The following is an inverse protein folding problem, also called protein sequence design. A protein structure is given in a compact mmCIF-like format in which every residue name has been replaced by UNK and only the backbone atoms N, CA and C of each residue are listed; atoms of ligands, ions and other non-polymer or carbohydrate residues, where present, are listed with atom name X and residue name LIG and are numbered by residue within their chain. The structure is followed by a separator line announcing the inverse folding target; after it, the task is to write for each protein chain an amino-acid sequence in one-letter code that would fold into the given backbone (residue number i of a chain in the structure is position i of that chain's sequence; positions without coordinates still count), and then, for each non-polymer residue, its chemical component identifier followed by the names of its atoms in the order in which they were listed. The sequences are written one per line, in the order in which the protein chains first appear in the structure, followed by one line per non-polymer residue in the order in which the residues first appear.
data_IF_100714328401
#
_entry.id   IF_100714328401
#
_cell.length_a   1.000
_cell.length_b   1.000
_cell.length_c   1.000
_cell.angle_alpha   90.00
_cell.angle_beta   90.00
_cell.angle_gamma   90.00
#
_symmetry.space_group_name_H-M   'P 1'
#
loop_
_entity.id
_entity.type
_entity.pdbx_description
1 polymer ?
#
# COMPACT_ATOMS: atom_id res chain seq x y z
N UNK A 1 13.84 -37.73 43.41
CA UNK A 1 13.25 -37.03 44.88
C UNK A 1 12.99 -38.26 45.81
N UNK A 2 12.16 -39.15 45.01
CA UNK A 2 11.49 -40.35 45.80
C UNK A 2 12.44 -40.98 46.45
N UNK A 3 13.24 -41.56 46.28
CA UNK A 3 13.87 -42.33 46.55
C UNK A 3 15.06 -41.71 47.50
N UNK A 4 14.91 -40.77 47.77
CA UNK A 4 15.48 -39.50 49.11
C UNK A 4 14.49 -39.24 49.95
N UNK A 5 13.75 -39.35 49.73
CA UNK A 5 12.41 -38.84 50.70
C UNK A 5 12.10 -40.31 52.08
N UNK A 6 12.27 -41.44 51.22
CA UNK A 6 12.07 -42.57 51.81
C UNK A 6 12.62 -43.14 53.35
N UNK A 7 14.07 -42.09 53.24
CA UNK A 7 14.96 -42.26 54.39
C UNK A 7 14.54 -41.27 55.75
N UNK A 8 13.80 -40.53 55.48
CA UNK A 8 13.40 -39.00 55.94
C UNK A 8 12.75 -39.54 57.11
N UNK A 9 12.36 -39.13 58.40
CA UNK A 9 11.50 -39.67 59.71
C UNK A 9 9.74 -39.34 58.52
N UNK A 10 9.04 -40.01 59.12
CA UNK A 10 7.45 -40.45 58.81
C UNK A 10 6.86 -39.15 58.75
N UNK A 11 7.18 -37.89 60.08
CA UNK A 11 6.80 -37.14 60.04
C UNK A 11 7.21 -36.21 59.55
N UNK A 12 8.31 -35.84 58.55
CA UNK A 12 8.83 -35.32 57.96
C UNK A 12 7.81 -34.55 56.56
N UNK A 13 7.57 -33.04 56.62
CA UNK A 13 6.31 -32.50 55.60
C UNK A 13 7.16 -33.39 54.02
N UNK A 14 8.06 -32.99 53.72
CA UNK A 14 8.92 -33.62 52.35
C UNK A 14 8.06 -35.00 52.14
N UNK A 15 8.23 -36.01 53.35
CA UNK A 15 7.61 -37.22 53.08
C UNK A 15 6.31 -37.33 52.67
N UNK A 16 5.68 -36.49 53.62
CA UNK A 16 3.96 -36.69 53.55
C UNK A 16 3.37 -35.84 52.18
N UNK A 17 4.66 -35.21 51.40
CA UNK A 17 3.93 -34.25 50.57
C UNK A 17 3.90 -35.65 48.89
N UNK A 18 5.06 -36.53 49.25
CA UNK A 18 5.10 -37.60 48.53
C UNK A 18 4.44 -38.56 48.50
N UNK A 19 4.13 -39.01 49.48
CA UNK A 19 3.32 -40.29 50.17
C UNK A 19 1.90 -39.52 49.87
N UNK A 20 1.29 -38.57 49.76
CA UNK A 20 0.07 -38.14 49.54
C UNK A 20 -0.07 -37.50 47.97
N UNK A 21 1.14 -37.70 47.32
CA UNK A 21 0.92 -37.61 45.91
C UNK A 21 0.48 -37.83 44.93
N UNK A 22 -1.33 -37.25 44.55
CA UNK A 22 -2.13 -38.28 44.02
C UNK A 22 -1.43 -37.52 42.23
N UNK A 23 -1.54 -38.22 41.27
CA UNK A 23 -0.82 -38.15 40.17
C UNK A 23 -1.99 -37.32 39.65
N UNK A 24 -1.58 -36.02 38.96
CA UNK A 24 -3.20 -35.37 38.43
C UNK A 24 -2.52 -35.58 36.73
N UNK A 25 -4.03 -36.25 36.32
CA UNK A 25 -3.70 -36.74 34.89
C UNK A 25 -3.28 -35.27 34.02
N UNK A 26 -2.06 -35.32 33.16
CA UNK A 26 -1.83 -34.36 32.52
C UNK A 26 -3.07 -34.56 31.73
N UNK A 27 -3.23 -33.63 31.54
CA UNK A 27 -4.25 -32.96 30.21
C UNK A 27 -3.41 -33.18 29.09
N UNK A 28 -4.02 -34.28 28.14
CA UNK A 28 -3.23 -34.34 26.76
C UNK A 28 -4.14 -33.64 25.98
N UNK A 29 -3.64 -32.73 25.29
CA UNK A 29 -4.19 -32.16 23.93
C UNK A 29 -3.65 -32.76 22.94
N UNK A 30 -4.76 -33.35 21.85
CA UNK A 30 -4.16 -34.12 20.72
C UNK A 30 -3.19 -32.49 19.97
N UNK A 31 -2.11 -33.14 19.77
CA UNK A 31 -1.36 -32.41 18.83
C UNK A 31 -1.90 -32.10 17.49
N UNK A 32 -1.59 -31.10 16.56
CA UNK A 32 -1.71 -30.66 14.92
C UNK A 32 -1.64 -31.86 14.07
N UNK A 33 -0.39 -32.81 14.64
CA UNK A 33 0.11 -33.77 13.57
C UNK A 33 -1.42 -34.33 14.05
N UNK A 34 -1.84 -35.41 14.92
CA UNK A 34 -2.52 -36.45 15.16
C UNK A 34 -3.81 -35.74 14.96
N UNK A 35 -4.45 -34.10 14.67
CA UNK A 35 -5.60 -34.26 14.18
C UNK A 35 -4.95 -34.39 12.38
N UNK A 36 -4.11 -34.00 12.09
CA UNK A 36 -4.01 -34.19 10.62
C UNK A 36 -3.89 -35.43 10.27
N UNK A 37 -3.17 -36.58 11.00
CA UNK A 37 -3.29 -38.06 10.74
C UNK A 37 -4.93 -38.53 10.82
N UNK A 38 -5.63 -38.13 11.40
CA UNK A 38 -7.06 -38.67 11.59
C UNK A 38 -8.02 -37.67 10.13
N UNK A 39 -7.41 -36.89 9.72
CA UNK A 39 -8.27 -36.41 8.69
C UNK A 39 -7.74 -37.16 7.39
N UNK A 40 -6.55 -37.15 7.13
CA UNK A 40 -5.82 -38.37 5.87
C UNK A 40 -6.89 -39.40 6.11
N UNK A 41 -6.86 -40.18 7.39
CA UNK A 41 -7.28 -41.61 7.56
C UNK A 41 -9.14 -41.48 7.26
N UNK A 42 -10.05 -39.96 7.65
CA UNK A 42 -11.49 -39.79 7.24
C UNK A 42 -11.05 -39.79 5.88
N UNK A 43 -10.67 -38.81 5.01
CA UNK A 43 -10.56 -38.36 3.96
C UNK A 43 -10.06 -38.90 2.66
N UNK A 44 -9.37 -40.17 2.92
CA UNK A 44 -8.71 -40.76 2.25
C UNK A 44 -7.53 -40.38 1.43
N UNK A 45 -6.81 -38.84 1.75
CA UNK A 45 -6.23 -38.51 1.20
C UNK A 45 -4.65 -38.70 0.67
N UNK A 46 -4.54 -38.78 -0.75
CA UNK A 46 -3.55 -39.71 -1.28
C UNK A 46 -2.36 -38.83 -0.73
N UNK A 47 -0.90 -39.43 -0.25
CA UNK A 47 0.07 -38.94 0.11
C UNK A 47 0.90 -38.27 -1.40
N UNK A 48 0.35 -38.70 -2.38
CA UNK A 48 1.08 -38.01 -3.56
C UNK A 48 0.73 -36.70 -4.14
N UNK A 49 0.48 -35.57 -2.89
CA UNK A 49 0.18 -34.19 -3.00
C UNK A 49 1.65 -34.00 -3.73
N UNK A 50 1.48 -33.34 -5.00
CA UNK A 50 2.15 -32.46 -5.26
C UNK A 50 2.76 -30.79 -5.02
N UNK A 51 3.69 -30.03 -4.46
CA UNK A 51 3.79 -29.09 -3.55
C UNK A 51 3.09 -28.12 -4.89
N UNK A 52 2.15 -27.77 -3.78
CA UNK A 52 1.28 -26.51 -4.48
C UNK A 52 2.28 -25.09 -4.46
N UNK A 53 2.59 -24.40 -5.57
CA UNK A 53 3.22 -22.94 -5.46
C UNK A 53 2.28 -22.41 -4.88
N UNK A 54 2.80 -21.80 -3.14
CA UNK A 54 1.34 -20.95 -2.35
C UNK A 54 1.90 -19.49 -3.06
N UNK A 55 2.93 -19.04 -3.83
CA UNK A 55 3.35 -17.80 -4.51
C UNK A 55 3.39 -18.00 -5.95
N UNK A 56 3.31 -17.33 -7.00
CA UNK A 56 3.84 -16.92 -8.21
C UNK A 56 5.36 -17.06 -8.13
N UNK A 57 6.12 -17.43 -8.84
CA UNK A 57 7.88 -17.29 -8.96
C UNK A 57 8.22 -15.67 -9.23
N UNK A 58 6.73 -15.36 -9.97
CA UNK A 58 7.14 -13.92 -10.48
C UNK A 58 7.09 -12.68 -9.28
N UNK A 59 7.91 -12.22 -8.83
CA UNK A 59 8.08 -11.08 -8.17
C UNK A 59 6.64 -9.77 -9.00
N UNK A 60 5.77 -9.10 -8.74
CA UNK A 60 4.19 -8.28 -8.69
C UNK A 60 5.26 -7.30 -9.35
N UNK A 61 6.11 -7.29 -9.93
CA UNK A 61 7.11 -6.07 -10.75
C UNK A 61 5.95 -5.92 -11.71
N UNK A 62 4.82 -5.13 -11.12
CA UNK A 62 4.80 -4.71 -12.62
C UNK A 62 5.86 -3.46 -13.19
N UNK A 63 6.60 -3.47 -14.51
CA UNK A 63 7.28 -3.20 -15.30
C UNK A 63 6.99 -1.88 -14.82
N UNK A 64 7.80 -0.38 -13.89
CA UNK A 64 7.69 0.72 -14.20
C UNK A 64 7.56 1.31 -15.21
N UNK A 65 7.21 1.64 -16.00
CA UNK A 65 7.37 2.15 -17.54
C UNK A 65 7.90 3.64 -17.30
N UNK A 66 8.98 4.01 -18.31
CA UNK A 66 9.44 5.28 -17.77
C UNK A 66 8.56 6.30 -17.81
N UNK A 67 8.45 7.46 -17.32
CA UNK A 67 7.89 8.61 -17.92
C UNK A 67 8.62 8.72 -18.78
N UNK A 68 6.67 9.40 -19.94
CA UNK A 68 6.83 10.10 -21.37
C UNK A 68 6.24 11.37 -20.63
N UNK A 69 7.36 11.94 -21.51
CA UNK A 69 6.85 13.87 -21.13
C UNK A 69 6.43 13.98 -22.61
N UNK A 70 4.96 14.69 -22.50
CA UNK A 70 4.68 15.64 -23.97
C UNK A 70 4.73 16.86 -23.60
N UNK A 71 5.18 17.36 -24.41
CA UNK A 71 5.15 19.06 -24.43
C UNK A 71 4.79 19.47 -25.53
N UNK A 72 4.24 18.57 -26.19
CA UNK A 72 2.82 19.75 -27.59
C UNK A 72 1.56 18.52 -27.23
N UNK A 73 0.80 20.26 -27.71
CA UNK A 73 -0.89 19.53 -28.10
C UNK A 73 -0.78 18.42 -28.87
N UNK A 74 -2.03 17.91 -29.14
CA UNK A 74 -2.07 17.00 -30.23
C UNK A 74 -2.42 17.39 -31.29
N UNK A 75 -2.34 19.08 -31.96
CA UNK A 75 -1.84 19.61 -33.04
C UNK A 75 -0.99 20.76 -32.72
N UNK A 76 0.37 20.58 -33.52
CA UNK A 76 1.53 20.96 -32.93
C UNK A 76 1.21 22.68 -33.46
N UNK A 77 0.29 22.99 -34.43
CA UNK A 77 0.07 24.08 -35.22
C UNK A 77 -0.07 25.22 -34.40
N UNK A 78 -0.69 24.56 -32.95
CA UNK A 78 -1.51 25.68 -31.96
C UNK A 78 -0.21 26.11 -31.26
N UNK A 79 -0.51 27.69 -31.12
CA UNK A 79 0.66 28.13 -30.29
C UNK A 79 -0.01 29.25 -29.61
N UNK A 80 0.79 30.21 -28.93
CA UNK A 80 0.12 31.33 -28.11
C UNK A 80 -0.92 32.09 -28.88
N UNK A 81 -0.32 32.82 -30.20
CA UNK A 81 -1.36 33.44 -31.26
C UNK A 81 -2.76 32.93 -31.68
N UNK A 82 -2.43 31.49 -31.12
CA UNK A 82 -3.89 31.21 -31.70
C UNK A 82 -5.27 31.24 -31.00
N UNK A 83 -6.59 31.52 -31.47
CA UNK A 83 -7.83 32.17 -31.16
C UNK A 83 -8.01 31.54 -29.27
N UNK A 84 -8.22 32.07 -28.61
CA UNK A 84 -8.32 31.55 -27.46
C UNK A 84 -9.59 30.36 -26.80
N UNK A 85 -10.54 30.63 -28.05
CA UNK A 85 -11.20 29.15 -27.79
C UNK A 85 -11.48 27.97 -28.64
N UNK A 86 -10.29 28.03 -29.73
CA UNK A 86 -9.76 27.21 -30.61
C UNK A 86 -8.72 26.55 -29.96
N UNK A 87 -7.55 27.57 -28.79
CA UNK A 87 -6.37 26.92 -28.02
C UNK A 87 -7.17 25.88 -26.56
N UNK A 88 -8.55 26.57 -26.24
CA UNK A 88 -9.48 25.73 -25.02
C UNK A 88 -9.80 24.08 -25.69
N UNK A 89 -10.35 24.61 -26.92
CA UNK A 89 -10.79 23.06 -27.39
C UNK A 89 -9.40 22.49 -27.12
N UNK A 90 -8.62 22.72 -28.01
CA UNK A 90 -7.49 21.74 -28.83
C UNK A 90 -6.76 21.26 -26.88
N UNK A 91 -6.98 22.22 -26.27
CA UNK A 91 -6.10 21.44 -24.58
C UNK A 91 -7.46 20.57 -24.55
N UNK A 92 -9.13 20.52 -24.20
CA UNK A 92 -9.51 19.43 -24.27
C UNK A 92 -10.04 18.22 -24.62
N UNK A 93 -9.51 18.67 -25.78
CA UNK A 93 -8.73 17.35 -27.06
C UNK A 93 -7.71 16.62 -26.72
N UNK A 94 -6.33 17.25 -26.32
CA UNK A 94 -5.04 16.70 -25.80
C UNK A 94 -5.35 15.83 -24.59
N UNK A 95 -6.27 16.49 -23.54
CA UNK A 95 -6.48 15.64 -22.14
C UNK A 95 -7.12 14.47 -22.37
N UNK A 96 -8.31 14.61 -23.72
CA UNK A 96 -9.43 13.52 -23.80
C UNK A 96 -8.52 12.35 -24.41
N UNK A 97 -7.28 12.46 -24.56
CA UNK A 97 -5.96 11.33 -25.52
C UNK A 97 -5.94 10.23 -24.44
N UNK A 98 -5.41 10.64 -22.91
CA UNK A 98 -5.10 10.17 -22.09
C UNK A 98 -6.41 9.54 -21.76
N UNK A 99 -5.93 8.11 -20.49
CA UNK A 99 -7.00 6.82 -20.57
C UNK A 99 -8.36 7.64 -19.25
N UNK A 100 -9.54 7.48 -19.53
CA UNK A 100 -10.26 8.25 -19.07
C UNK A 100 -9.96 7.11 -17.31
N UNK A 101 -9.74 6.54 -16.93
CA UNK A 101 -9.42 5.30 -15.91
C UNK A 101 -8.07 5.49 -15.17
N UNK A 102 -7.70 6.50 -15.47
CA UNK A 102 -6.22 7.10 -14.87
C UNK A 102 -6.93 8.71 -13.89
N UNK A 103 -5.85 8.92 -12.86
CA UNK A 103 -6.30 9.76 -12.26
C UNK A 103 -5.53 11.44 -13.24
N UNK A 104 -6.77 12.31 -13.41
CA UNK A 104 -5.91 13.48 -13.92
C UNK A 104 -5.80 14.60 -13.50
N UNK A 105 -4.37 14.81 -12.88
CA UNK A 105 -3.98 16.09 -12.44
C UNK A 105 -3.40 17.17 -13.75
N UNK A 106 -4.20 18.06 -12.79
CA UNK A 106 -3.68 19.45 -13.73
C UNK A 106 -3.13 20.52 -12.78
N UNK A 107 -1.75 20.68 -12.89
CA UNK A 107 -1.05 21.42 -12.21
C UNK A 107 -0.92 23.36 -12.89
N UNK A 108 -1.21 24.43 -11.69
CA UNK A 108 -0.96 25.27 -12.25
C UNK A 108 0.31 26.41 -11.30
N UNK A 109 0.91 27.03 -11.57
CA UNK A 109 1.65 28.00 -11.03
C UNK A 109 1.75 29.72 -11.23
N UNK A 110 1.38 30.78 -10.76
CA UNK A 110 0.96 31.86 -11.74
C UNK A 110 1.80 32.89 -10.38
N UNK A 111 2.51 33.99 -11.29
CA UNK A 111 2.68 35.27 -10.12
C UNK A 111 2.34 36.87 -10.33
N UNK A 112 2.23 37.62 -10.16
CA UNK A 112 1.71 38.93 -10.48
C UNK A 112 3.04 38.99 -10.86
N UNK A 113 2.91 39.75 -12.09
CA UNK A 113 3.98 40.51 -12.83
C UNK A 113 5.56 39.88 -12.64
N UNK A 114 5.10 38.41 -13.22
CA UNK A 114 5.92 37.06 -12.96
C UNK A 114 6.65 37.28 -11.90
N UNK A 115 6.70 37.71 -10.55
CA UNK A 115 7.72 37.83 -9.34
C UNK A 115 7.48 38.13 -7.99
N UNK A 116 5.40 38.21 -8.32
CA UNK A 116 5.37 39.11 -7.28
C UNK A 116 3.70 38.49 -7.27
N UNK A 117 3.30 38.11 -5.51
CA UNK A 117 2.12 37.36 -5.15
C UNK A 117 1.61 35.92 -6.11
N UNK A 118 2.68 35.39 -5.77
CA UNK A 118 2.62 34.49 -6.42
C UNK A 118 1.08 33.15 -5.93
N UNK A 119 0.91 32.10 -6.93
CA UNK A 119 -0.18 31.40 -6.37
C UNK A 119 0.25 29.97 -6.98
N UNK A 120 -0.11 28.57 -6.33
CA UNK A 120 -0.11 28.00 -6.89
C UNK A 120 -1.50 26.57 -6.68
N UNK A 121 -1.65 26.06 -8.04
CA UNK A 121 -3.24 25.62 -7.77
C UNK A 121 -3.05 24.24 -8.48
N UNK A 122 -3.79 22.67 -8.09
CA UNK A 122 -3.92 21.51 -8.11
C UNK A 122 -5.43 20.99 -8.29
N UNK A 123 -5.74 20.62 -9.36
CA UNK A 123 -6.91 20.27 -9.72
C UNK A 123 -7.23 18.41 -10.13
N UNK A 124 -7.17 18.16 -9.44
CA UNK A 124 -7.03 16.58 -9.69
C UNK A 124 -8.76 15.70 -9.77
N UNK A 125 -8.51 14.94 -11.37
CA UNK A 125 -9.87 14.10 -11.41
C UNK A 125 -9.87 13.00 -11.06
N UNK A 126 -10.34 12.39 -10.64
CA UNK A 126 -10.91 10.81 -10.03
C UNK A 126 -11.25 10.09 -11.14
N UNK A 127 -11.07 9.19 -11.38
CA UNK A 127 -11.74 7.96 -12.15
C UNK A 127 -13.45 7.71 -11.84
N UNK A 128 -13.66 7.48 -10.84
CA UNK A 128 -15.34 7.40 -9.97
C UNK A 128 -15.74 9.05 -10.18
N UNK A 129 -15.54 9.68 -11.04
CA UNK A 129 -16.06 11.33 -11.63
C UNK A 129 -16.10 11.96 -10.29
N UNK A 130 -14.93 11.53 -9.11
CA UNK A 130 -15.27 12.95 -8.49
C UNK A 130 -13.83 13.94 -8.45
N UNK A 131 -13.71 15.34 -7.96
CA UNK A 131 -12.84 16.13 -8.34
C UNK A 131 -12.14 16.57 -6.75
N UNK A 132 -10.74 17.21 -6.68
CA UNK A 132 -10.08 17.56 -5.33
C UNK A 132 -9.45 18.97 -6.23
N UNK A 133 -9.60 19.55 -5.36
CA UNK A 133 -8.65 21.19 -5.98
C UNK A 133 -7.75 21.82 -4.47
N UNK A 134 -6.63 21.32 -4.80
CA UNK A 134 -5.37 22.21 -3.52
C UNK A 134 -4.97 23.15 -4.46
N UNK A 135 -5.04 24.45 -3.31
CA UNK A 135 -4.43 25.64 -3.61
C UNK A 135 -3.45 26.34 -2.35
N UNK A 136 -2.22 27.09 -2.56
CA UNK A 136 -1.93 27.73 -2.05
C UNK A 136 -1.32 28.80 -2.53
N UNK A 137 -0.79 29.86 -1.84
CA UNK A 137 -0.14 30.94 -1.49
C UNK A 137 1.77 30.52 -1.56
N UNK A 138 2.27 30.80 -2.16
CA UNK A 138 3.68 30.83 -2.56
C UNK A 138 4.94 31.61 -2.00
N UNK A 139 4.40 32.80 -1.33
CA UNK A 139 5.02 33.95 -1.14
C UNK A 139 4.74 34.88 -1.89
N UNK A 140 5.56 36.27 -1.21
CA UNK A 140 4.76 38.01 -1.83
C UNK A 140 6.12 37.72 -2.74
N UNK A 141 7.41 37.00 -2.23
CA UNK A 141 8.57 37.29 -4.02
C UNK A 141 8.64 35.76 -4.58
N UNK A 142 7.80 35.54 -5.25
CA UNK A 142 8.17 33.84 -5.63
C UNK A 142 7.96 34.23 -7.63
N UNK A 143 8.83 33.73 -8.63
CA UNK A 143 8.29 33.36 -9.76
C UNK A 143 7.67 32.60 -10.55
N UNK A 144 6.82 32.95 -11.31
CA UNK A 144 6.10 31.78 -12.21
C UNK A 144 6.82 30.27 -12.02
N UNK A 145 7.91 30.58 -12.47
CA UNK A 145 8.57 29.56 -12.50
C UNK A 145 8.74 28.34 -10.90
N UNK A 146 9.10 29.28 -9.61
CA UNK A 146 9.09 28.75 -8.64
C UNK A 146 8.03 28.36 -8.10
N UNK A 147 6.58 29.11 -8.49
CA UNK A 147 5.22 28.99 -8.15
C UNK A 147 4.83 27.21 -8.78
N UNK A 148 5.41 27.12 -10.56
CA UNK A 148 5.12 25.94 -11.15
C UNK A 148 5.73 24.45 -10.29
N UNK A 149 7.35 24.71 -9.55
CA UNK A 149 7.39 23.82 -8.98
C UNK A 149 7.42 23.50 -7.68
N UNK A 150 6.98 24.65 -6.90
CA UNK A 150 6.24 24.47 -5.84
C UNK A 150 4.88 23.41 -5.61
N UNK A 151 3.96 23.27 -6.79
CA UNK A 151 2.84 22.26 -6.84
C UNK A 151 3.69 20.62 -7.03
N UNK A 152 5.01 20.83 -7.38
CA UNK A 152 5.25 19.44 -7.81
C UNK A 152 5.68 18.87 -5.80
N UNK A 153 5.85 19.79 -5.30
CA UNK A 153 6.39 19.49 -4.10
C UNK A 153 5.63 19.52 -2.99
N UNK A 154 4.41 20.09 -3.02
CA UNK A 154 3.43 19.82 -1.98
C UNK A 154 2.81 18.70 -1.83
N UNK A 155 2.73 17.60 -0.51
CA UNK A 155 2.66 16.61 0.00
C UNK A 155 0.98 16.44 0.03
#
# INVERSE_FOLDING_TARGET
MYERAQRINPLHPSKLIVENWKKKDRIQYPTIMHHITTLQERCHLSNDGKPTCRVPKIPPIKEMKSLVVITHLKNQDTNKKTDPALLKLEVEITILIYPPDWIHICTYGSAFKATVNAGCGVYACFPDGTSREIYGACGESCSNYEAETMVSNQP
#
